data_IF_109203337093
#
_entry.id   IF_109203337093
#
_cell.length_a   1.000
_cell.length_b   1.000
_cell.length_c   1.000
_cell.angle_alpha   90.00
_cell.angle_beta   90.00
_cell.angle_gamma   90.00
#
_symmetry.space_group_name_H-M   'P 1'
#
loop_
_entity.id
_entity.type
_entity.pdbx_description
1 polymer ?
#
# COMPACT_ATOMS: atom_id res chain seq x y z
N UNK A 1 -2.17 19.63 3.10
CA UNK A 1 -1.35 18.48 3.50
C UNK A 1 -2.14 17.97 4.81
N UNK A 2 -2.35 16.81 5.29
CA UNK A 2 -2.52 16.18 6.49
C UNK A 2 -1.77 16.27 7.43
N UNK A 3 -1.52 17.21 8.85
CA UNK A 3 -0.72 17.38 9.82
C UNK A 3 0.35 15.69 9.79
N UNK A 4 1.51 16.22 9.86
CA UNK A 4 2.83 15.16 10.07
C UNK A 4 2.75 14.01 10.86
N UNK A 5 1.70 14.52 11.88
CA UNK A 5 1.48 13.39 12.99
C UNK A 5 0.11 12.57 13.05
N UNK A 6 -0.78 12.86 12.00
CA UNK A 6 -1.43 11.83 11.74
C UNK A 6 -0.95 11.15 10.72
N UNK A 7 0.59 10.63 10.55
CA UNK A 7 0.67 9.34 10.05
C UNK A 7 -0.25 8.27 9.88
N UNK A 8 -1.24 7.80 9.20
CA UNK A 8 -1.66 6.89 9.16
C UNK A 8 -2.13 6.20 7.38
N UNK A 9 -0.83 5.86 7.56
CA UNK A 9 -1.01 4.84 6.03
C UNK A 9 -2.63 3.96 5.63
N UNK A 10 -2.94 3.44 6.99
CA UNK A 10 -4.02 2.58 6.44
C UNK A 10 -5.56 3.47 6.17
N UNK A 11 -5.58 4.65 6.86
CA UNK A 11 -6.13 5.47 6.77
C UNK A 11 -6.42 6.11 5.69
N UNK A 12 -5.14 7.09 5.42
CA UNK A 12 -4.97 7.40 3.52
C UNK A 12 -5.08 6.31 2.70
N UNK A 13 -4.87 5.10 2.39
CA UNK A 13 -5.06 4.35 1.83
C UNK A 13 -6.47 4.28 0.72
N UNK A 14 -6.07 4.50 -0.50
CA UNK A 14 -7.06 4.52 -1.75
C UNK A 14 -8.52 5.57 -1.20
N UNK A 15 -7.98 6.65 -0.17
CA UNK A 15 -8.36 8.03 -0.29
C UNK A 15 -8.57 8.68 -1.46
N UNK A 16 -9.22 9.49 -1.92
CA UNK A 16 -9.11 10.15 -3.12
C UNK A 16 -7.67 11.07 -2.95
N UNK A 17 -7.78 11.17 -2.41
CA UNK A 17 -5.99 12.15 -1.79
C UNK A 17 -4.95 11.27 -2.04
N UNK A 18 -4.97 9.65 -1.67
CA UNK A 18 -4.30 8.86 -2.18
C UNK A 18 -4.73 8.31 -3.78
N UNK A 19 -5.61 8.51 -4.58
CA UNK A 19 -5.42 8.10 -5.79
C UNK A 19 -5.24 9.27 -6.72
N UNK A 20 -5.56 10.54 -5.90
CA UNK A 20 -4.83 11.52 -6.86
C UNK A 20 -3.59 12.02 -7.29
N UNK A 21 -2.68 11.76 -5.78
CA UNK A 21 -1.16 11.53 -5.70
C UNK A 21 -0.53 10.73 -4.15
N UNK A 22 -0.31 9.55 -5.07
CA UNK A 22 0.02 8.64 -4.14
C UNK A 22 1.70 8.65 -2.94
N UNK A 23 2.62 9.57 -4.30
CA UNK A 23 3.61 9.86 -3.81
C UNK A 23 4.30 10.06 -2.06
N UNK A 24 3.28 11.35 -1.76
CA UNK A 24 3.96 11.72 -0.39
C UNK A 24 3.75 10.38 0.48
N UNK A 25 2.22 10.02 0.47
CA UNK A 25 2.03 8.44 1.23
C UNK A 25 3.59 7.44 1.22
N UNK A 26 4.23 6.94 0.22
CA UNK A 26 5.06 6.43 -0.34
C UNK A 26 6.29 7.34 0.31
N UNK A 27 6.65 8.18 0.60
CA UNK A 27 7.76 8.79 0.89
C UNK A 27 7.62 8.92 2.82
N UNK A 28 6.56 8.78 3.44
CA UNK A 28 6.90 9.26 4.68
C UNK A 28 6.58 7.60 4.54
N UNK A 29 6.54 6.68 4.21
CA UNK A 29 6.81 5.28 4.72
C UNK A 29 8.00 5.18 4.42
N UNK A 30 8.27 5.38 3.43
CA UNK A 30 10.52 5.22 3.28
C UNK A 30 10.77 6.21 4.46
N UNK A 31 10.19 6.96 5.07
CA UNK A 31 11.35 8.03 6.10
C UNK A 31 11.15 7.18 7.64
N UNK A 32 9.87 6.90 7.60
CA UNK A 32 9.30 6.26 8.82
C UNK A 32 9.18 4.72 9.26
N UNK A 33 8.52 4.40 8.54
CA UNK A 33 8.85 2.68 8.39
C UNK A 33 9.02 2.11 7.20
N UNK A 34 10.01 1.58 6.77
CA UNK A 34 10.04 1.41 4.82
C UNK A 34 9.25 -0.07 4.91
N UNK A 35 9.06 -1.04 6.16
CA UNK A 35 8.47 -2.12 5.61
C UNK A 35 7.68 -2.19 7.12
N UNK A 36 5.86 -1.72 6.59
CA UNK A 36 4.97 -1.85 7.29
C UNK A 36 3.51 -2.49 7.02
N UNK A 37 2.85 -3.24 8.04
CA UNK A 37 2.41 -4.46 7.96
C UNK A 37 0.91 -3.24 8.17
N UNK A 38 0.04 -3.40 6.83
CA UNK A 38 -1.32 -3.23 6.74
C UNK A 38 -2.08 -4.06 7.31
N UNK A 39 -2.62 -3.33 8.12
CA UNK A 39 -3.72 -3.78 8.73
C UNK A 39 -5.23 -4.34 7.79
N UNK A 40 -5.40 -2.91 6.81
CA UNK A 40 -6.64 -2.57 6.02
C UNK A 40 -5.78 -3.90 4.61
N UNK A 41 -4.61 -3.90 4.18
CA UNK A 41 -4.22 -4.97 3.22
C UNK A 41 -4.10 -6.15 3.89
N UNK A 42 -4.25 -6.38 4.98
CA UNK A 42 -3.25 -8.03 5.97
C UNK A 42 -2.04 -8.10 5.02
N UNK A 43 -1.44 -7.23 4.65
CA UNK A 43 -0.45 -7.89 4.27
C UNK A 43 0.71 -6.72 4.31
N UNK A 44 2.73 -7.62 4.11
CA UNK A 44 3.25 -6.19 4.35
C UNK A 44 3.65 -5.32 3.34
N UNK A 45 3.50 -4.01 3.01
CA UNK A 45 3.91 -3.47 2.37
C UNK A 45 5.49 -2.69 2.37
N UNK A 46 5.72 -3.06 1.27
CA UNK A 46 7.49 -2.73 0.95
C UNK A 46 7.60 -1.60 0.23
N UNK A 47 8.67 -0.52 0.73
CA UNK A 47 8.37 0.70 -0.17
C UNK A 47 9.88 1.27 -0.35
N UNK A 48 11.33 0.64 -0.33
CA UNK A 48 12.38 0.58 -0.21
C UNK A 48 12.53 -0.01 -1.94
N UNK A 49 13.14 0.38 -2.73
CA UNK A 49 13.58 -0.18 -4.33
C UNK A 49 14.56 -1.39 -3.96
N UNK A 50 15.73 -1.24 -3.13
CA UNK A 50 16.17 -2.42 -2.70
C UNK A 50 14.87 -4.14 -1.87
N UNK A 51 14.39 -3.76 -1.53
CA UNK A 51 13.57 -4.56 -0.77
C UNK A 51 12.22 -5.16 -1.95
N UNK A 52 11.74 -4.55 -2.60
CA UNK A 52 10.99 -4.87 -3.11
C UNK A 52 11.69 -5.54 -4.81
N UNK A 53 12.80 -5.07 -4.98
CA UNK A 53 13.44 -5.96 -5.89
C UNK A 53 13.89 -7.18 -5.83
N UNK A 54 14.07 -7.80 -4.17
CA UNK A 54 14.97 -8.78 -3.58
C UNK A 54 13.62 -8.97 -4.04
N UNK A 55 12.35 -8.94 -3.16
CA UNK A 55 11.46 -9.48 -2.76
C UNK A 55 10.96 -10.24 -4.68
N UNK A 56 10.92 -9.37 -5.02
CA UNK A 56 10.15 -10.20 -6.80
C UNK A 56 11.26 -11.41 -7.10
N UNK A 57 12.26 -11.14 -6.50
CA UNK A 57 13.13 -12.23 -6.87
C UNK A 57 13.30 -13.47 -5.82
N UNK A 58 12.78 -13.44 -5.02
CA UNK A 58 12.93 -14.59 -4.03
C UNK A 58 11.46 -15.53 -3.93
N UNK A 59 11.76 -17.01 -4.40
CA UNK A 59 11.27 -17.60 -4.88
C UNK A 59 10.14 -17.66 -3.76
N UNK A 60 10.31 -17.75 -2.74
CA UNK A 60 9.48 -17.76 -1.17
C UNK A 60 8.57 -16.52 -1.05
N UNK A 61 8.28 -15.77 -1.74
CA UNK A 61 7.69 -14.87 -1.60
C UNK A 61 6.96 -14.15 -2.82
N UNK A 62 7.06 -14.90 -4.02
CA UNK A 62 6.39 -15.09 -5.22
C UNK A 62 5.40 -15.89 -4.93
N UNK A 63 3.93 -15.88 -4.86
CA UNK A 63 3.12 -16.89 -5.23
C UNK A 63 2.71 -16.30 -5.75
N UNK A 64 2.05 -17.47 -7.03
CA UNK A 64 1.21 -16.84 -8.23
C UNK A 64 -0.33 -16.27 -8.06
N UNK A 65 -0.40 -16.47 -7.03
CA UNK A 65 -2.02 -15.65 -6.93
C UNK A 65 -1.69 -14.17 -6.71
N UNK A 66 -1.38 -13.46 -7.81
CA UNK A 66 -1.77 -12.40 -7.70
C UNK A 66 -2.81 -11.05 -6.88
N UNK A 67 -2.62 -10.08 -6.54
CA UNK A 67 -3.42 -9.96 -5.51
C UNK A 67 -5.04 -8.96 -5.83
N UNK A 68 -5.53 -10.13 -6.34
CA UNK A 68 -6.72 -10.60 -7.04
C UNK A 68 -7.87 -9.88 -5.97
N UNK A 69 -7.25 -10.19 -4.25
CA UNK A 69 -8.84 -9.57 -3.61
C UNK A 69 -8.40 -7.84 -3.75
N UNK A 70 -7.60 -7.48 -4.11
CA UNK A 70 -7.94 -5.52 -4.06
C UNK A 70 -8.63 -5.24 -5.76
N UNK A 71 -8.58 -5.85 -6.65
CA UNK A 71 -9.73 -5.63 -7.95
C UNK A 71 -11.13 -5.91 -7.27
N UNK A 72 -11.20 -7.07 -6.38
CA UNK A 72 -12.88 -7.26 -6.16
C UNK A 72 -13.03 -6.53 -5.30
N UNK A 73 -12.27 -5.76 -3.97
CA UNK A 73 -13.13 -4.94 -3.50
C UNK A 73 -13.34 -3.44 -4.24
N UNK A 74 -12.72 -2.98 -5.13
CA UNK A 74 -12.51 -1.94 -5.58
C UNK A 74 -14.09 -2.01 -6.45
N UNK A 75 -14.46 -3.11 -6.87
CA UNK A 75 -15.94 -3.44 -7.70
C UNK A 75 -17.36 -3.27 -6.94
N UNK A 76 -16.80 -3.19 -5.74
CA UNK A 76 -18.22 -3.04 -4.85
C UNK A 76 -18.56 -1.73 -4.78
N UNK A 77 -17.52 -0.81 -4.50
CA UNK A 77 -17.46 0.46 -3.81
C UNK A 77 -18.01 1.26 -4.49
N UNK A 78 -17.20 1.49 -6.46
CA UNK A 78 -17.63 2.03 -7.55
C UNK A 78 -19.51 1.81 -8.16
N UNK A 79 -19.57 0.85 -7.38
CA UNK A 79 -21.04 0.31 -7.96
C UNK A 79 -22.57 1.16 -6.89
N UNK A 80 -22.05 1.78 -6.12
CA UNK A 80 -22.71 2.41 -4.78
C UNK A 80 -23.35 4.05 -5.33
N UNK A 81 -22.49 4.92 -6.24
CA UNK A 81 -22.10 6.01 -6.02
C UNK A 81 -23.70 6.57 -7.31
#
# INVERSE_FOLDING_TARGET
MPPADTWDFDAGLLSAAYLSNPYPYYQALRDKQPVYFSDRLNAWVLTRYQDVHRALKDPRLVSGQRVSSYAERLTTDVRRG
#
